data_IF_124999006301
#
_entry.id   IF_124999006301
#
_cell.length_a   1.000
_cell.length_b   1.000
_cell.length_c   1.000
_cell.angle_alpha   90.00
_cell.angle_beta   90.00
_cell.angle_gamma   90.00
#
_symmetry.space_group_name_H-M   'P 1'
#
loop_
_entity.id
_entity.type
_entity.pdbx_description
1 polymer ?
#
# COMPACT_ATOMS: atom_id res chain seq x y z
N UNK A 1 -5.57 3.00 -7.02
CA UNK A 1 -5.99 2.21 -7.64
C UNK A 1 -5.18 1.96 -8.69
N UNK A 2 -4.30 2.57 -9.10
CA UNK A 2 -3.20 1.91 -9.97
C UNK A 2 -1.73 1.16 -9.38
N UNK A 3 -1.94 0.63 -7.94
CA UNK A 3 -0.75 0.37 -7.36
C UNK A 3 -1.17 -0.83 -7.33
N UNK A 4 -2.58 -1.66 -7.70
CA UNK A 4 -2.78 -2.98 -8.27
C UNK A 4 -3.07 -3.26 -9.78
N UNK A 5 -2.13 -4.28 -10.25
CA UNK A 5 -2.23 -4.78 -11.45
C UNK A 5 -3.15 -5.41 -11.55
N UNK A 6 -3.79 -6.10 -10.60
CA UNK A 6 -4.53 -7.42 -11.36
C UNK A 6 -5.98 -6.85 -11.32
N UNK A 7 -6.78 -6.66 -12.32
CA UNK A 7 -8.12 -5.95 -12.66
C UNK A 7 -9.23 -6.46 -11.71
N UNK A 8 -9.04 -7.82 -11.05
CA UNK A 8 -10.29 -8.82 -10.74
C UNK A 8 -10.33 -8.12 -8.69
N UNK A 9 -8.88 -7.69 -8.35
CA UNK A 9 -8.55 -7.72 -7.41
C UNK A 9 -9.25 -6.15 -6.90
N UNK A 10 -9.12 -5.21 -7.91
CA UNK A 10 -9.27 -3.91 -8.17
C UNK A 10 -11.10 -3.55 -7.92
N UNK A 11 -11.39 -4.99 -8.40
CA UNK A 11 -13.08 -4.93 -8.52
C UNK A 11 -14.28 -5.39 -7.21
N UNK A 12 -12.60 -6.18 -6.60
CA UNK A 12 -13.34 -6.69 -5.48
C UNK A 12 -13.46 -5.50 -4.01
N UNK A 13 -12.13 -4.99 -4.42
CA UNK A 13 -11.86 -4.00 -3.36
C UNK A 13 -13.04 -3.02 -3.61
N UNK A 14 -13.40 -2.76 -5.13
CA UNK A 14 -14.94 -1.74 -4.72
C UNK A 14 -15.72 -2.05 -4.97
N UNK A 15 -15.93 -3.56 -4.72
CA UNK A 15 -17.31 -4.17 -3.77
C UNK A 15 -17.37 -3.66 -3.09
N UNK A 16 -16.23 -4.21 -2.13
CA UNK A 16 -15.88 -4.38 -0.59
C UNK A 16 -16.31 -3.09 0.33
N UNK A 17 -15.53 -1.78 -0.81
CA UNK A 17 -15.68 -0.41 -0.43
C UNK A 17 -16.91 0.20 -0.53
N UNK A 18 -17.73 0.03 -1.38
CA UNK A 18 -19.15 0.06 -1.33
C UNK A 18 -20.38 -0.41 -0.25
N UNK A 19 -19.93 -1.82 0.26
CA UNK A 19 -20.46 -2.74 0.92
C UNK A 19 -20.87 -2.77 2.14
N UNK A 20 -21.80 -2.39 2.92
CA UNK A 20 -22.08 -1.93 4.29
C UNK A 20 -21.72 -2.86 5.25
N UNK A 21 -21.07 -2.12 6.07
CA UNK A 21 -20.15 -3.19 7.49
C UNK A 21 -20.85 -4.31 8.11
N UNK A 22 -20.80 -5.42 8.10
CA UNK A 22 -21.12 -6.67 8.36
C UNK A 22 -22.15 -7.74 7.55
N UNK A 23 -22.14 -6.69 6.07
CA UNK A 23 -22.46 -7.87 4.62
C UNK A 23 -21.98 -9.03 5.19
N UNK A 24 -21.92 -10.06 4.88
CA UNK A 24 -21.43 -11.45 4.55
C UNK A 24 -21.09 -11.67 3.08
N UNK A 25 -19.82 -12.38 3.23
CA UNK A 25 -18.99 -11.92 1.61
C UNK A 25 -19.31 -12.58 0.63
N UNK A 26 -20.38 -13.48 0.65
CA UNK A 26 -20.73 -14.09 -0.98
C UNK A 26 -22.10 -13.15 -1.21
N UNK A 27 -22.58 -12.05 -0.33
CA UNK A 27 -23.68 -11.04 -1.00
C UNK A 27 -22.54 -10.07 -1.85
N UNK A 28 -21.27 -10.07 -1.52
CA UNK A 28 -20.55 -9.43 -2.81
C UNK A 28 -20.35 -10.15 -4.13
N UNK A 29 -21.13 -11.12 -4.30
CA UNK A 29 -20.75 -11.66 -5.72
C UNK A 29 -22.14 -11.18 -6.54
N UNK A 30 -23.05 -10.93 -5.94
CA UNK A 30 -23.78 -9.78 -6.93
C UNK A 30 -23.08 -8.11 -7.25
N UNK A 31 -22.76 -7.72 -7.07
CA UNK A 31 -21.82 -6.43 -7.33
C UNK A 31 -20.60 -6.76 -8.00
N UNK A 32 -20.19 -7.98 -8.15
CA UNK A 32 -18.93 -8.38 -9.00
C UNK A 32 -18.88 -7.86 -10.67
N UNK A 33 -18.39 -7.46 -10.96
CA UNK A 33 -19.09 -7.26 -12.80
C UNK A 33 -18.92 -8.61 -13.80
N UNK A 34 -17.78 -9.64 -13.13
CA UNK A 34 -17.87 -10.64 -14.17
C UNK A 34 -17.80 -12.17 -13.36
N UNK A 35 -17.37 -12.83 -14.63
CA UNK A 35 -17.32 -14.22 -13.76
C UNK A 35 -15.85 -14.66 -13.30
N UNK A 36 -15.31 -13.92 -14.05
CA UNK A 36 -13.63 -14.06 -13.67
C UNK A 36 -13.19 -13.38 -12.22
N UNK A 37 -13.73 -12.15 -11.48
CA UNK A 37 -14.15 -11.42 -10.46
C UNK A 37 -14.80 -12.67 -9.20
N UNK A 38 -15.93 -13.66 -9.73
CA UNK A 38 -16.75 -14.00 -8.87
C UNK A 38 -15.96 -15.26 -8.74
N UNK A 39 -15.27 -15.44 -9.40
CA UNK A 39 -14.55 -17.19 -9.36
C UNK A 39 -13.47 -16.56 -8.39
N UNK A 40 -12.80 -15.78 -8.09
CA UNK A 40 -11.51 -15.39 -7.74
C UNK A 40 -12.37 -14.95 -5.97
N UNK A 41 -13.26 -14.78 -6.03
CA UNK A 41 -13.94 -14.41 -4.42
C UNK A 41 -14.00 -15.81 -3.96
N UNK A 42 -14.78 -16.71 -5.11
CA UNK A 42 -15.41 -18.12 -4.56
C UNK A 42 -13.91 -18.69 -4.27
N UNK A 43 -13.11 -18.74 -4.84
CA UNK A 43 -11.61 -19.24 -4.34
C UNK A 43 -10.95 -18.76 -2.40
N UNK A 44 -11.24 -17.38 -2.47
CA UNK A 44 -11.16 -16.67 -1.80
C UNK A 44 -11.81 -17.30 -0.53
N UNK A 45 -12.92 -17.46 -0.69
CA UNK A 45 -14.02 -17.70 0.52
C UNK A 45 -13.87 -19.47 0.73
N UNK A 46 -13.19 -19.94 -0.12
CA UNK A 46 -12.74 -21.42 0.32
C UNK A 46 -11.30 -21.76 0.58
N UNK A 47 -10.50 -20.70 0.72
CA UNK A 47 -9.49 -20.93 1.63
C UNK A 47 -9.42 -20.57 3.00
N UNK A 48 -9.28 -21.85 3.42
CA UNK A 48 -9.17 -22.00 4.85
C UNK A 48 -7.83 -21.41 5.60
N UNK A 49 -8.02 -20.02 5.45
CA UNK A 49 -6.57 -19.27 6.21
C UNK A 49 -6.75 -19.13 7.78
N UNK A 50 -6.19 -19.45 8.57
CA UNK A 50 -7.04 -19.23 10.34
C UNK A 50 -6.36 -17.35 10.40
N UNK A 51 -7.47 -16.96 11.14
CA UNK A 51 -7.87 -15.49 11.28
C UNK A 51 -6.46 -14.72 11.45
N UNK A 52 -5.37 -15.42 12.60
CA UNK A 52 -4.34 -15.08 12.86
C UNK A 52 -3.21 -15.31 12.19
N UNK A 53 -3.48 -15.88 11.14
CA UNK A 53 -2.82 -15.77 9.92
C UNK A 53 -2.56 -14.68 8.29
N UNK A 54 -4.07 -14.69 8.37
CA UNK A 54 -4.32 -13.45 8.02
C UNK A 54 -3.78 -12.18 8.69
N UNK A 55 -4.07 -11.83 9.79
CA UNK A 55 -3.27 -10.68 10.70
C UNK A 55 -1.68 -10.58 10.19
N UNK A 56 -1.00 -11.94 10.61
CA UNK A 56 0.18 -11.30 10.31
C UNK A 56 0.45 -11.10 9.07
N UNK A 57 -0.06 -11.78 8.29
CA UNK A 57 0.39 -11.47 6.13
C UNK A 57 -0.31 -9.81 5.84
N UNK A 58 -1.47 -9.28 6.69
CA UNK A 58 -1.51 -7.93 6.35
C UNK A 58 -0.27 -7.10 6.92
N UNK A 59 -0.45 -7.54 8.29
CA UNK A 59 0.82 -6.69 8.93
C UNK A 59 2.50 -6.51 7.74
N UNK A 60 2.35 -7.61 7.63
CA UNK A 60 3.94 -8.20 6.77
C UNK A 60 3.74 -7.19 5.19
N UNK A 61 2.42 -7.18 4.80
CA UNK A 61 2.42 -6.97 3.46
C UNK A 61 2.07 -5.13 3.88
N UNK A 62 1.74 -4.52 5.07
CA UNK A 62 1.60 -3.30 5.01
C UNK A 62 2.95 -2.85 5.62
N UNK A 63 3.65 -3.51 5.84
CA UNK A 63 5.30 -2.95 6.40
C UNK A 63 6.25 -3.11 4.48
N UNK A 64 5.39 -4.06 4.01
CA UNK A 64 6.52 -3.97 2.78
C UNK A 64 5.77 -2.82 1.51
N UNK A 65 4.57 -2.62 2.24
CA UNK A 65 4.42 -1.43 1.65
C UNK A 65 4.72 -0.08 1.41
N UNK A 66 4.80 0.21 2.73
CA UNK A 66 5.25 1.16 3.36
C UNK A 66 6.97 1.91 2.99
N UNK A 67 7.50 0.31 3.41
CA UNK A 67 9.35 0.21 2.50
C UNK A 67 8.81 0.63 1.56
N UNK A 68 7.87 0.22 0.18
CA UNK A 68 8.90 0.68 -0.92
C UNK A 68 8.00 1.98 -1.06
N UNK A 69 6.75 2.42 -0.61
CA UNK A 69 5.96 3.60 -0.79
C UNK A 69 7.24 5.11 -0.49
N UNK A 70 8.15 5.03 0.80
CA UNK A 70 9.03 5.61 1.15
C UNK A 70 10.09 5.36 0.20
N UNK A 71 10.47 4.80 -0.34
CA UNK A 71 11.66 4.13 -1.02
C UNK A 71 11.55 5.17 -2.53
N UNK A 72 10.24 4.79 -3.18
CA UNK A 72 9.54 5.73 -4.00
C UNK A 72 9.89 7.25 -3.99
N UNK A 73 9.15 7.97 -2.56
CA UNK A 73 9.70 9.15 -2.07
C UNK A 73 11.13 9.54 -1.93
N UNK A 74 11.54 9.34 -1.42
CA UNK A 74 12.85 9.09 -1.09
C UNK A 74 13.93 9.53 -2.63
N UNK A 75 13.55 8.66 -3.85
CA UNK A 75 14.01 8.89 -4.93
C UNK A 75 13.09 10.17 -5.91
N UNK A 76 11.86 10.47 -5.70
CA UNK A 76 11.06 11.58 -6.24
C UNK A 76 11.52 12.72 -5.88
N UNK A 77 11.68 13.13 -4.03
CA UNK A 77 12.74 13.71 -3.80
C UNK A 77 13.81 14.40 -4.18
N UNK A 78 14.88 13.52 -4.08
CA UNK A 78 15.75 13.55 -4.90
C UNK A 78 15.88 14.13 -5.73
N UNK A 79 15.55 13.84 -6.59
CA UNK A 79 15.30 13.86 -8.08
C UNK A 79 14.54 15.53 -8.31
N UNK A 80 13.92 15.95 -7.72
CA UNK A 80 13.17 17.35 -7.12
C UNK A 80 14.51 17.85 -6.77
N UNK A 81 15.64 17.44 -6.12
CA UNK A 81 16.03 18.45 -5.19
C UNK A 81 17.32 19.09 -6.40
N UNK A 82 17.80 17.77 -7.04
CA UNK A 82 18.81 17.67 -8.31
C UNK A 82 18.02 19.17 -9.03
N UNK A 83 16.91 19.00 -9.40
CA UNK A 83 16.07 19.98 -11.02
C UNK A 83 16.06 20.85 -9.85
N UNK A 84 15.84 21.26 -8.63
CA UNK A 84 15.68 22.31 -8.21
C UNK A 84 16.76 23.51 -8.11
N UNK A 85 18.17 22.51 -7.84
CA UNK A 85 19.26 23.00 -7.67
C UNK A 85 19.95 23.51 -8.94
N UNK A 86 20.12 22.63 -10.61
CA UNK A 86 20.06 23.23 -11.70
C UNK A 86 19.59 24.36 -11.91
N UNK A 87 17.93 24.51 -11.55
CA UNK A 87 17.66 26.09 -11.56
C UNK A 87 17.86 26.73 -10.62
N UNK A 88 18.73 26.53 -9.53
CA UNK A 88 18.78 28.13 -8.51
C UNK A 88 17.49 28.06 -7.80
N UNK A 89 16.13 27.23 -7.98
CA UNK A 89 15.09 27.71 -6.61
C UNK A 89 15.31 27.51 -5.75
N UNK A 90 14.84 28.58 -4.82
CA UNK A 90 14.51 28.64 -3.54
C UNK A 90 14.00 27.44 -3.01
N UNK A 91 13.09 26.72 -3.44
CA UNK A 91 12.58 25.21 -2.95
C UNK A 91 13.43 24.55 -2.42
N UNK A 92 14.67 24.30 -2.87
CA UNK A 92 15.74 23.41 -2.29
C UNK A 92 15.62 23.01 -0.90
N UNK A 93 15.48 24.46 0.30
CA UNK A 93 15.75 24.26 1.20
C UNK A 93 14.48 23.47 1.92
N UNK A 94 13.28 23.89 1.33
CA UNK A 94 11.65 23.23 2.29
C UNK A 94 12.30 21.09 1.49
N UNK A 95 12.58 21.28 0.19
CA UNK A 95 12.91 19.39 -0.33
C UNK A 95 13.70 18.87 0.83
N UNK A 96 15.01 19.69 0.76
CA UNK A 96 15.96 18.59 1.65
C UNK A 96 15.26 18.85 3.24
N UNK A 97 14.65 19.36 3.78
CA UNK A 97 13.89 19.43 5.49
C UNK A 97 13.38 18.53 4.92
N UNK A 98 11.76 17.97 3.93
CA UNK A 98 11.43 17.00 4.11
C UNK A 98 12.14 15.38 4.04
N UNK A 99 13.42 15.69 2.70
CA UNK A 99 14.14 14.70 2.53
C UNK A 99 14.92 13.76 4.02
N UNK A 100 15.10 14.90 4.85
CA UNK A 100 15.80 14.72 5.85
C UNK A 100 14.82 14.05 7.24
N UNK A 101 13.79 14.57 7.10
CA UNK A 101 12.52 14.07 7.70
C UNK A 101 12.68 12.65 7.53
N UNK A 102 11.79 12.62 6.29
CA UNK A 102 11.68 11.37 5.70
C UNK A 102 13.02 10.10 5.98
N UNK A 103 14.47 10.41 6.28
CA UNK A 103 15.38 9.72 6.43
C UNK A 103 15.61 9.30 7.96
N UNK A 104 15.07 10.22 8.46
CA UNK A 104 14.87 10.31 10.22
C UNK A 104 14.14 9.31 10.62
N UNK A 105 12.97 9.26 9.89
CA UNK A 105 11.49 8.02 10.18
C UNK A 105 12.13 7.05 9.26
N UNK A 106 12.74 6.76 8.40
CA UNK A 106 13.61 5.42 8.11
C UNK A 106 14.55 4.65 9.08
N UNK A 107 15.49 5.62 9.84
CA UNK A 107 16.33 5.52 10.92
C UNK A 107 15.30 5.14 12.31
N UNK A 108 14.48 5.67 12.71
CA UNK A 108 13.67 5.67 14.04
C UNK A 108 13.06 3.93 13.08
N UNK A 109 12.61 3.73 12.48
CA UNK A 109 11.85 2.13 11.84
C UNK A 109 13.14 1.08 12.00
N UNK A 110 14.29 1.24 11.69
CA UNK A 110 15.40 0.22 11.64
C UNK A 110 16.08 0.11 13.16
N UNK A 111 15.87 1.51 13.52
CA UNK A 111 16.80 1.15 15.54
C UNK A 111 15.48 0.48 16.11
N UNK A 112 14.11 0.44 15.80
CA UNK A 112 13.55 -0.73 16.40
C UNK A 112 13.29 -1.74 16.00
N UNK A 113 14.23 -2.14 15.55
CA UNK A 113 14.34 -3.56 14.78
C UNK A 113 15.52 -4.12 14.94
N UNK A 114 16.81 -3.47 15.50
CA UNK A 114 17.92 -3.89 15.99
C UNK A 114 18.07 -4.18 17.48
N UNK A 115 17.49 -3.41 18.21
CA UNK A 115 16.78 -3.73 20.01
C UNK A 115 16.45 -4.68 20.67
N UNK A 116 16.17 -6.35 19.84
CA UNK A 116 15.81 -7.14 20.30
C UNK A 116 16.55 -8.24 20.22
#
# INVERSE_FOLDING_TARGET
EEDLAHPGLRALLGALRQAPAGVAPEALMAELPGEAERGLLAALLMEQASEADLHNQVTEWQKRYDIRRRKKQIRELSLAITQAQAKGDPVIAILESELRKLQDQARAVRGMVTER
#
